data_IF_505520615793
#
_entry.id   IF_505520615793
#
_cell.length_a   1.000
_cell.length_b   1.000
_cell.length_c   1.000
_cell.angle_alpha   90.00
_cell.angle_beta   90.00
_cell.angle_gamma   90.00
#
_symmetry.space_group_name_H-M   'P 1'
#
loop_
_entity.id
_entity.type
_entity.pdbx_description
1 polymer ?
#
# COMPACT_ATOMS: atom_id res chain seq x y z
N UNK A 1 21.56 -5.90 -18.63
CA UNK A 1 21.09 -5.38 -17.84
C UNK A 1 21.96 -5.77 -16.39
N UNK A 2 22.14 -5.19 -15.14
CA UNK A 2 22.96 -5.26 -13.83
C UNK A 2 21.51 -5.79 -12.84
N UNK A 3 22.46 -6.20 -11.83
CA UNK A 3 21.65 -6.65 -10.62
C UNK A 3 20.51 -5.13 -9.70
N UNK A 4 21.21 -3.85 -9.75
CA UNK A 4 20.78 -2.78 -9.36
C UNK A 4 20.01 -2.06 -10.44
N UNK A 5 19.82 -2.34 -11.23
CA UNK A 5 18.88 -2.27 -12.52
C UNK A 5 17.26 -3.56 -12.55
N UNK A 6 17.62 -4.17 -12.01
CA UNK A 6 16.53 -5.29 -12.21
C UNK A 6 15.92 -4.79 -10.88
N UNK A 7 16.84 -4.59 -9.82
CA UNK A 7 15.70 -4.64 -8.41
C UNK A 7 15.33 -3.45 -8.12
N UNK A 8 15.60 -1.94 -8.98
CA UNK A 8 14.90 -1.11 -9.06
C UNK A 8 13.79 -1.37 -10.13
N UNK A 9 14.03 -2.12 -11.27
CA UNK A 9 12.37 -2.09 -12.38
C UNK A 9 11.63 -3.10 -11.33
N UNK A 10 11.90 -4.09 -10.38
CA UNK A 10 11.28 -5.01 -9.81
C UNK A 10 10.97 -4.15 -8.42
N UNK A 11 10.85 -3.32 -7.74
CA UNK A 11 10.04 -2.19 -6.78
C UNK A 11 9.24 -1.07 -7.74
N UNK A 12 9.74 -0.57 -8.93
CA UNK A 12 8.47 -0.45 -9.47
C UNK A 12 7.50 -0.73 -10.13
N UNK A 13 7.72 -1.97 -10.24
CA UNK A 13 6.51 -3.11 -10.63
C UNK A 13 5.40 -3.47 -9.20
N UNK A 14 6.77 -3.49 -8.20
CA UNK A 14 5.67 -3.50 -7.14
C UNK A 14 4.29 -2.09 -6.60
N UNK A 15 5.62 -1.35 -7.02
CA UNK A 15 4.91 -0.04 -6.72
C UNK A 15 3.32 -0.50 -7.24
N UNK A 16 3.30 -0.33 -8.33
CA UNK A 16 2.39 -0.31 -9.47
C UNK A 16 1.35 -1.29 -9.55
N UNK A 17 2.01 -2.78 -9.06
CA UNK A 17 1.15 -3.31 -8.09
C UNK A 17 -0.19 -2.84 -6.87
N UNK A 18 0.76 -2.74 -6.18
CA UNK A 18 0.23 -1.87 -4.54
C UNK A 18 -0.74 -0.94 -5.35
N UNK A 19 -0.80 0.04 -5.88
CA UNK A 19 -1.41 0.83 -6.49
C UNK A 19 -2.63 0.39 -7.37
N UNK A 20 -2.92 -0.58 -8.07
CA UNK A 20 -3.63 -1.44 -8.60
C UNK A 20 -4.64 -1.73 -7.33
N UNK A 21 -4.11 -2.11 -6.53
CA UNK A 21 -4.79 -3.44 -5.78
C UNK A 21 -5.58 -1.73 -4.45
N UNK A 22 -5.36 -0.99 -4.72
CA UNK A 22 -5.41 0.40 -3.58
C UNK A 22 -6.70 1.29 -4.99
N UNK A 23 -5.88 0.73 -5.99
CA UNK A 23 -7.50 1.80 -6.98
C UNK A 23 -8.72 0.46 -7.32
N UNK A 24 -8.87 -0.82 -6.88
CA UNK A 24 -9.46 -1.62 -7.17
C UNK A 24 -10.42 -1.76 -5.89
N UNK A 25 -10.15 -1.21 -4.72
CA UNK A 25 -10.61 -1.71 -3.15
C UNK A 25 -11.70 0.05 -2.92
N UNK A 26 -12.77 -0.16 -2.96
CA UNK A 26 -13.74 0.96 -2.59
C UNK A 26 -13.51 1.69 -1.52
N UNK A 27 -12.48 0.96 -0.41
CA UNK A 27 -12.09 1.99 0.71
C UNK A 27 -11.01 2.96 0.66
N UNK A 28 -10.33 2.11 -0.48
CA UNK A 28 -8.79 2.96 -0.99
C UNK A 28 -8.60 4.06 -1.79
N UNK A 29 -9.95 4.40 -2.46
CA UNK A 29 -10.36 5.85 -2.99
C UNK A 29 -9.43 6.68 -2.11
N UNK A 30 -9.56 8.23 -3.03
CA UNK A 30 -9.28 9.30 -2.67
C UNK A 30 -10.97 9.73 -1.58
N UNK A 31 -10.40 9.99 -0.50
CA UNK A 31 -11.38 10.15 0.53
C UNK A 31 -12.40 8.66 1.38
N UNK A 32 -11.79 7.48 0.84
CA UNK A 32 -12.32 6.62 1.31
C UNK A 32 -11.85 6.39 3.07
N UNK A 33 -12.57 5.60 3.39
CA UNK A 33 -11.96 5.57 4.89
C UNK A 33 -10.76 4.74 5.54
N UNK A 34 -10.01 4.04 4.13
CA UNK A 34 -8.40 3.63 4.54
C UNK A 34 -8.92 2.43 4.26
N UNK A 35 -7.49 1.42 3.85
CA UNK A 35 -7.62 0.22 3.89
C UNK A 35 -6.29 -0.48 5.01
N UNK A 36 -6.10 -0.77 6.17
CA UNK A 36 -4.96 -1.60 7.10
C UNK A 36 -4.42 -2.46 5.61
N UNK A 37 -3.29 -2.32 5.97
CA UNK A 37 -2.38 -3.43 5.32
C UNK A 37 -2.25 -4.23 4.80
N UNK A 38 -2.43 -5.38 6.03
CA UNK A 38 -2.64 -6.09 6.14
C UNK A 38 -3.66 -6.70 4.93
N UNK A 39 -4.81 -6.16 4.74
CA UNK A 39 -5.69 -6.59 3.89
C UNK A 39 -5.18 -6.01 2.36
N UNK A 40 -4.27 -5.10 2.07
CA UNK A 40 -3.41 -4.53 1.35
C UNK A 40 -2.64 -5.72 0.71
N UNK A 41 -1.88 -6.25 1.89
CA UNK A 41 -1.51 -7.35 1.41
C UNK A 41 -1.82 -8.60 1.21
N UNK A 42 -3.19 -9.13 1.19
CA UNK A 42 -4.13 -10.00 1.01
C UNK A 42 -3.85 -9.74 -0.48
N UNK A 43 -4.87 -8.55 -1.02
CA UNK A 43 -5.19 -7.84 -2.10
C UNK A 43 -4.16 -8.65 -2.89
N UNK A 44 -2.93 -7.68 -2.81
CA UNK A 44 -1.44 -7.86 -3.70
C UNK A 44 -1.36 -9.53 -3.55
N UNK A 45 -1.80 -10.71 -2.65
CA UNK A 45 -0.75 -11.91 -2.84
C UNK A 45 0.56 -11.65 -2.35
N UNK A 46 0.76 -10.67 -1.01
CA UNK A 46 1.54 -10.61 -0.57
C UNK A 46 1.64 -10.86 1.14
N UNK A 47 0.31 -11.43 1.62
CA UNK A 47 0.00 -11.88 2.96
C UNK A 47 0.31 -13.25 2.73
N UNK A 48 1.40 -14.31 3.48
CA UNK A 48 1.54 -15.27 4.08
C UNK A 48 1.35 -15.71 5.49
N UNK A 49 0.97 -16.71 5.85
CA UNK A 49 1.22 -17.34 7.52
C UNK A 49 2.43 -17.75 7.15
N UNK A 50 3.21 -18.15 6.45
CA UNK A 50 4.52 -18.81 6.25
C UNK A 50 5.57 -17.92 6.75
N UNK A 51 5.33 -16.76 6.16
CA UNK A 51 6.53 -15.57 5.33
C UNK A 51 6.15 -14.02 6.17
N UNK A 52 6.00 -13.59 7.17
CA UNK A 52 5.35 -12.30 7.59
C UNK A 52 6.73 -11.38 6.73
N UNK A 53 7.45 -11.67 6.72
CA UNK A 53 8.04 -10.21 5.53
C UNK A 53 7.94 -10.27 4.76
N UNK A 54 6.68 -10.68 3.79
CA UNK A 54 5.78 -10.18 2.83
C UNK A 54 4.95 -9.60 3.01
N UNK A 55 4.45 -9.40 4.35
CA UNK A 55 3.80 -8.18 5.18
C UNK A 55 4.96 -6.88 5.23
N UNK A 56 5.60 -7.04 5.72
CA UNK A 56 6.32 -6.13 6.05
C UNK A 56 7.09 -5.32 4.53
N UNK A 57 6.84 -6.15 3.80
CA UNK A 57 7.51 -5.82 2.08
C UNK A 57 6.25 -4.73 2.05
N UNK A 58 5.21 -5.21 1.80
CA UNK A 58 4.17 -4.43 1.29
C UNK A 58 4.14 -2.78 1.94
N UNK A 59 3.92 -3.15 3.33
CA UNK A 59 4.35 -2.03 4.22
C UNK A 59 5.39 -1.19 3.75
N UNK A 60 6.50 -1.24 3.78
CA UNK A 60 7.43 -0.50 2.74
C UNK A 60 7.57 0.03 1.56
N UNK A 61 6.16 -0.51 0.94
CA UNK A 61 6.37 -0.11 -0.73
C UNK A 61 5.00 1.21 -0.08
N UNK A 62 4.00 0.86 0.84
CA UNK A 62 3.08 1.51 0.81
C UNK A 62 3.48 3.04 1.57
N UNK A 63 5.22 3.06 2.38
CA UNK A 63 5.99 3.79 3.10
C UNK A 63 6.62 4.93 1.89
N UNK A 64 6.88 3.93 0.97
CA UNK A 64 7.54 5.16 -0.60
C UNK A 64 6.29 5.54 -1.15
N UNK A 65 5.78 4.39 -1.35
CA UNK A 65 3.99 5.74 -1.91
C UNK A 65 4.29 6.61 -0.84
N UNK A 66 4.15 6.95 -0.34
CA UNK A 66 3.50 7.79 0.67
C UNK A 66 4.71 8.86 0.27
N UNK A 67 5.99 9.12 0.22
CA UNK A 67 6.45 9.71 0.36
C UNK A 67 7.22 10.38 -0.87
N UNK A 68 6.21 9.95 -1.91
CA UNK A 68 6.03 10.63 -3.19
C UNK A 68 4.51 10.63 -3.19
N UNK A 69 4.16 11.09 -2.85
CA UNK A 69 2.41 12.04 -2.26
C UNK A 69 1.33 10.89 -2.93
N UNK A 70 1.85 9.64 -3.42
CA UNK A 70 0.67 9.21 -4.19
C UNK A 70 -0.53 8.65 -3.07
N UNK A 71 0.32 8.01 -1.99
CA UNK A 71 -0.92 7.23 -0.83
C UNK A 71 -0.83 8.10 0.66
N UNK A 72 -1.77 7.97 1.05
CA UNK A 72 -1.99 8.72 2.73
C UNK A 72 -2.61 7.71 3.65
N UNK A 73 -1.68 8.41 4.61
CA UNK A 73 -2.11 7.26 5.74
C UNK A 73 -2.89 8.01 6.69
N UNK A 74 -3.71 6.95 7.38
CA UNK A 74 -4.95 7.73 8.52
C UNK A 74 -4.75 6.76 9.50
N UNK A 75 -5.00 7.91 10.51
CA UNK A 75 -4.90 7.54 11.78
C UNK A 75 -5.42 6.85 12.89
N UNK A 76 -6.94 7.40 12.27
CA UNK A 76 -7.99 7.67 12.99
C UNK A 76 -8.36 7.97 14.64
N UNK A 77 -8.88 8.93 14.17
CA UNK A 77 -8.82 9.85 15.77
C UNK A 77 -10.15 9.56 16.20
N UNK A 78 -10.27 10.34 17.03
CA UNK A 78 -11.41 10.63 18.19
C UNK A 78 -12.74 10.96 17.37
N UNK A 79 -12.35 11.36 16.54
CA UNK A 79 -13.74 12.02 15.36
C UNK A 79 -13.69 11.34 13.95
N UNK A 80 -12.91 10.40 13.41
CA UNK A 80 -12.50 9.87 12.72
C UNK A 80 -12.07 8.40 12.78
N UNK A 81 -12.83 8.00 13.84
CA UNK A 81 -11.92 6.57 14.03
C UNK A 81 -12.53 5.40 12.81
N UNK A 82 -13.11 5.34 11.66
CA UNK A 82 -13.45 4.77 10.98
C UNK A 82 -12.57 4.68 9.87
N UNK A 83 -12.32 5.94 10.05
CA UNK A 83 -10.78 6.30 8.85
C UNK A 83 -9.53 5.58 9.35
N UNK A 84 -8.92 4.43 9.38
CA UNK A 84 -7.42 4.28 9.37
C UNK A 84 -7.17 3.48 7.96
N UNK A 85 -5.70 3.13 8.09
CA UNK A 85 -4.97 2.74 7.39
C UNK A 85 -4.73 3.46 6.05
N UNK A 86 -4.51 2.88 4.53
CA UNK A 86 -4.25 3.77 3.78
C UNK A 86 -4.99 4.23 2.97
N UNK A 87 -5.41 4.85 1.83
CA UNK A 87 -5.53 5.25 0.76
C UNK A 87 -4.85 6.40 0.00
N UNK A 88 -5.68 6.02 -1.24
CA UNK A 88 -4.85 7.15 -2.65
C UNK A 88 -5.36 8.30 -2.12
N UNK A 89 -4.22 9.14 -2.82
CA UNK A 89 -4.48 10.78 -2.39
C UNK A 89 -5.02 11.52 -3.32
N UNK A 90 -6.04 12.55 -3.06
CA UNK A 90 -6.69 13.08 -4.12
C UNK A 90 -5.70 13.69 -5.21
N UNK A 91 -5.96 14.01 -6.39
CA UNK A 91 -5.09 14.88 -7.44
C UNK A 91 -4.68 16.37 -6.88
#
# INVERSE_FOLDING_TARGET
>A
MNLHQRGSDLINQLKEHVLEVLRSHPDAGPGGNGVFQEEVARRAGLHSMECVELDHTCGEILKFLHREGLVERLDGNEQDAKKKGWRLCKD
#
